data_IF_704806304299
#
_entry.id   IF_704806304299
#
_cell.length_a   1.000
_cell.length_b   1.000
_cell.length_c   1.000
_cell.angle_alpha   90.00
_cell.angle_beta   90.00
_cell.angle_gamma   90.00
#
_symmetry.space_group_name_H-M   'P 1'
#
loop_
_entity.id
_entity.type
_entity.pdbx_description
1 polymer ?
#
# COMPACT_ATOMS: atom_id res chain seq x y z
N UNK A 1 -7.56 11.39 -8.59
CA UNK A 1 -7.99 10.36 -9.35
C UNK A 1 -9.06 9.38 -9.31
N UNK A 2 -8.56 8.80 -7.98
CA UNK A 2 -9.17 7.62 -7.53
C UNK A 2 -10.67 8.21 -7.33
N UNK A 3 -10.17 9.24 -6.14
CA UNK A 3 -11.42 9.78 -5.66
C UNK A 3 -12.93 10.53 -6.78
N UNK A 4 -12.01 10.82 -7.52
CA UNK A 4 -13.23 11.12 -8.69
C UNK A 4 -14.06 10.20 -9.62
N UNK A 5 -13.41 8.69 -9.18
CA UNK A 5 -13.66 7.57 -10.02
C UNK A 5 -14.37 6.67 -9.04
N UNK A 6 -14.68 7.40 -7.85
CA UNK A 6 -16.11 6.51 -7.11
C UNK A 6 -17.40 6.62 -7.16
N UNK A 7 -17.86 5.52 -7.23
CA UNK A 7 -18.99 5.52 -7.13
C UNK A 7 -19.45 5.44 -5.46
N UNK A 8 -20.56 6.20 -5.20
CA UNK A 8 -20.48 6.54 -4.25
C UNK A 8 -21.90 6.13 -3.30
N UNK A 9 -22.51 5.41 -3.57
CA UNK A 9 -23.43 4.77 -3.17
C UNK A 9 -22.77 2.87 -3.51
N UNK A 10 -21.85 2.38 -4.43
CA UNK A 10 -21.46 1.12 -4.11
C UNK A 10 -20.43 1.08 -2.91
N UNK A 11 -19.35 2.51 -2.79
CA UNK A 11 -18.20 2.71 -2.06
C UNK A 11 -19.49 2.72 -0.27
N UNK A 12 -20.59 3.10 -0.47
CA UNK A 12 -20.92 3.22 0.86
C UNK A 12 -21.60 2.11 1.27
N UNK A 13 -21.81 1.33 0.67
CA UNK A 13 -22.61 -0.76 0.01
C UNK A 13 -21.13 -1.30 0.95
N UNK A 14 -20.00 -1.25 0.62
CA UNK A 14 -18.62 -1.78 0.81
C UNK A 14 -18.30 -1.35 2.15
N UNK A 15 -18.26 0.14 2.43
CA UNK A 15 -18.09 0.31 3.67
C UNK A 15 -19.39 -0.47 4.76
N UNK A 16 -20.24 -0.05 4.44
CA UNK A 16 -21.51 -0.45 5.57
C UNK A 16 -20.81 -1.97 5.54
N UNK A 17 -21.22 -2.78 4.86
CA UNK A 17 -20.04 -4.31 4.74
C UNK A 17 -19.17 -4.41 5.44
N UNK A 18 -18.13 -3.85 5.72
CA UNK A 18 -16.63 -3.83 6.17
C UNK A 18 -16.90 -3.50 7.05
N UNK A 19 -17.75 -2.60 7.96
CA UNK A 19 -18.15 -2.22 9.29
C UNK A 19 -18.79 -3.37 10.38
N UNK A 20 -19.57 -4.00 9.41
CA UNK A 20 -20.11 -5.36 10.02
C UNK A 20 -18.63 -6.13 10.52
N UNK A 21 -17.41 -6.30 10.04
CA UNK A 21 -16.76 -6.49 10.42
C UNK A 21 -16.31 -6.61 11.31
N UNK A 22 -16.23 -8.20 12.53
CA UNK A 22 -15.27 -7.69 13.66
C UNK A 22 -13.33 -7.50 13.77
N UNK A 23 -13.26 -7.47 12.27
CA UNK A 23 -11.57 -7.03 12.07
C UNK A 23 -11.02 -6.44 12.85
N UNK A 24 -9.88 -6.76 13.62
CA UNK A 24 -9.09 -5.63 14.55
C UNK A 24 -8.58 -4.40 13.09
N UNK A 25 -8.30 -5.03 11.90
CA UNK A 25 -8.05 -4.11 11.01
C UNK A 25 -8.92 -3.01 10.52
N UNK A 26 -9.98 -2.99 10.37
CA UNK A 26 -11.23 -2.82 10.02
C UNK A 26 -11.29 -1.59 10.84
N UNK A 27 -11.57 -2.10 12.15
CA UNK A 27 -11.55 -0.78 13.84
C UNK A 27 -10.36 0.07 13.37
N UNK A 28 -9.65 -0.26 13.10
CA UNK A 28 -7.92 0.72 13.45
C UNK A 28 -8.54 1.09 12.21
N UNK A 29 -8.84 1.14 10.90
CA UNK A 29 -8.75 2.17 9.96
C UNK A 29 -9.82 2.93 10.36
N UNK A 30 -11.50 2.46 10.48
CA UNK A 30 -11.79 3.33 10.80
C UNK A 30 -11.57 4.29 12.12
N UNK A 31 -10.95 4.10 13.15
CA UNK A 31 -10.27 4.63 14.29
C UNK A 31 -9.57 5.87 13.85
N UNK A 32 -8.65 5.71 12.65
CA UNK A 32 -7.73 6.60 12.03
C UNK A 32 -8.57 7.84 10.95
N UNK A 33 -9.91 7.18 10.43
CA UNK A 33 -10.50 7.91 9.88
C UNK A 33 -11.07 9.22 10.51
N UNK A 34 -11.51 8.65 12.03
CA UNK A 34 -12.10 9.75 13.01
C UNK A 34 -11.02 10.68 13.26
N UNK A 35 -9.61 10.30 13.75
CA UNK A 35 -8.70 11.15 14.11
C UNK A 35 -8.12 11.78 13.22
N UNK A 36 -8.21 11.38 11.72
CA UNK A 36 -7.76 12.59 10.71
C UNK A 36 -8.51 13.94 10.71
N UNK A 37 -7.40 14.67 9.78
CA UNK A 37 -7.72 16.38 10.16
C UNK A 37 -9.04 16.42 8.79
N UNK A 38 -9.23 17.29 8.74
CA UNK A 38 -10.09 18.18 7.49
C UNK A 38 -10.23 17.47 5.90
N UNK A 39 -8.50 17.04 5.58
CA UNK A 39 -8.41 16.81 4.42
C UNK A 39 -7.84 15.14 4.60
N UNK A 40 -8.26 14.22 5.43
CA UNK A 40 -8.03 13.30 5.76
C UNK A 40 -6.59 12.72 6.20
N UNK A 41 -5.89 13.24 6.54
CA UNK A 41 -4.43 13.03 6.95
C UNK A 41 -4.57 12.84 8.44
N UNK A 42 -3.94 11.82 8.72
CA UNK A 42 -3.69 11.27 10.53
C UNK A 42 -2.35 12.03 10.60
N UNK A 43 -1.23 12.26 9.70
CA UNK A 43 0.10 12.75 9.79
C UNK A 43 0.75 13.11 8.90
N UNK A 44 1.62 14.02 8.90
CA UNK A 44 2.23 14.51 7.45
C UNK A 44 2.71 12.88 6.77
N UNK A 45 1.81 13.19 5.33
CA UNK A 45 1.87 12.53 4.51
C UNK A 45 1.21 11.19 4.31
N UNK A 46 0.48 10.57 5.75
CA UNK A 46 -0.31 9.57 5.70
C UNK A 46 -1.78 9.55 5.58
N UNK A 47 -2.30 9.36 4.13
CA UNK A 47 -3.60 10.04 3.54
C UNK A 47 -4.35 8.78 3.98
N UNK A 48 -5.65 8.52 4.80
CA UNK A 48 -6.37 7.68 5.10
C UNK A 48 -7.33 7.68 4.05
N UNK A 49 -7.78 8.58 2.55
CA UNK A 49 -9.36 8.89 2.10
C UNK A 49 -8.94 7.07 0.94
N UNK A 50 -7.90 7.03 0.78
CA UNK A 50 -7.61 5.96 -0.04
C UNK A 50 -8.89 4.31 0.28
N UNK A 51 -9.27 4.81 1.95
CA UNK A 51 -10.11 3.85 2.42
C UNK A 51 -11.45 3.89 1.59
N UNK A 52 -11.85 5.19 0.81
CA UNK A 52 -12.78 5.40 0.75
C UNK A 52 -13.16 4.53 -1.07
N UNK A 53 -12.19 4.42 -1.23
CA UNK A 53 -11.85 3.81 -2.78
C UNK A 53 -12.08 2.67 -2.69
N UNK A 54 -11.17 1.79 -1.31
CA UNK A 54 -10.86 0.63 -1.99
C UNK A 54 -11.11 0.24 -0.13
N UNK A 55 -11.96 -0.34 0.30
CA UNK A 55 -12.04 -1.51 1.73
C UNK A 55 -10.70 -1.98 1.81
N UNK A 56 -10.23 -2.08 2.77
CA UNK A 56 -9.02 -2.88 3.02
C UNK A 56 -7.45 -2.27 3.51
N UNK A 57 -7.94 -1.02 2.31
CA UNK A 57 -6.39 -0.16 2.62
C UNK A 57 -6.96 0.75 3.95
N UNK A 58 -5.81 0.94 4.71
CA UNK A 58 -5.80 1.61 5.73
C UNK A 58 -5.48 2.99 5.51
N UNK A 59 -4.29 3.28 4.67
CA UNK A 59 -3.82 4.77 4.44
C UNK A 59 -2.74 4.41 3.08
N UNK A 60 -2.48 5.64 2.63
CA UNK A 60 -1.61 6.01 1.64
C UNK A 60 -0.18 7.05 1.86
N UNK A 61 0.67 7.08 1.43
CA UNK A 61 1.85 7.94 1.33
C UNK A 61 1.22 8.81 0.19
N UNK A 62 1.36 9.96 0.53
CA UNK A 62 1.16 10.89 -0.46
C UNK A 62 1.88 12.37 -0.26
N UNK A 63 3.07 12.37 -1.07
CA UNK A 63 3.88 13.26 -1.40
C UNK A 63 4.53 13.58 -2.17
N UNK A 64 5.83 14.31 -2.18
CA UNK A 64 6.84 14.07 -3.43
C UNK A 64 7.77 13.09 -2.58
N UNK A 65 8.67 12.70 -3.58
CA UNK A 65 9.68 11.38 -3.83
C UNK A 65 10.54 11.59 -2.37
N UNK A 66 10.90 12.54 -2.07
CA UNK A 66 11.38 12.94 -1.25
C UNK A 66 10.59 12.90 0.45
N UNK A 67 9.96 13.26 0.41
CA UNK A 67 8.79 12.87 1.58
C UNK A 67 8.50 11.74 1.86
N UNK A 68 8.26 10.87 0.80
CA UNK A 68 8.01 9.56 0.96
C UNK A 68 8.89 8.78 1.40
N UNK A 69 10.43 9.52 0.92
CA UNK A 69 11.62 8.30 1.06
C UNK A 69 12.45 8.60 2.93
N UNK A 70 11.25 10.10 2.92
CA UNK A 70 11.70 10.57 4.41
C UNK A 70 10.50 8.98 5.14
N UNK A 71 9.30 9.16 5.30
CA UNK A 71 8.25 8.43 5.71
C UNK A 71 9.13 7.00 5.39
N UNK A 72 9.55 6.37 4.51
CA UNK A 72 9.71 4.86 4.89
C UNK A 72 11.26 4.81 5.03
N UNK A 73 11.96 5.91 5.59
CA UNK A 73 13.21 5.85 6.22
C UNK A 73 12.73 5.77 7.99
N UNK A 74 11.75 6.45 7.96
CA UNK A 74 10.99 6.17 9.84
C UNK A 74 10.42 5.28 10.03
N UNK A 75 9.80 4.23 9.16
CA UNK A 75 8.85 3.01 9.23
C UNK A 75 10.48 2.41 8.79
N UNK A 76 11.64 2.40 8.49
CA UNK A 76 12.85 1.31 8.70
C UNK A 76 13.59 1.49 10.35
N UNK A 77 13.42 2.73 10.78
CA UNK A 77 13.74 3.11 12.04
C UNK A 77 12.61 2.74 13.02
N UNK A 78 11.49 2.57 12.96
CA UNK A 78 10.81 1.86 13.87
C UNK A 78 10.62 0.27 13.90
N UNK A 79 11.30 -0.25 13.00
CA UNK A 79 11.76 -1.59 12.57
C UNK A 79 11.18 -2.53 11.72
N UNK A 80 10.80 -1.90 10.93
CA UNK A 80 9.19 -2.30 9.69
C UNK A 80 10.53 -2.71 8.61
N UNK A 81 10.64 -3.90 8.50
CA UNK A 81 11.95 -5.27 7.17
C UNK A 81 11.27 -4.74 6.21
N UNK A 82 9.89 -5.05 5.67
CA UNK A 82 8.85 -5.18 4.11
C UNK A 82 8.01 -4.27 4.00
N UNK A 83 8.36 -3.97 3.25
CA UNK A 83 7.05 -3.44 2.26
C UNK A 83 6.30 -3.91 1.39
N UNK A 84 5.08 -3.82 1.10
CA UNK A 84 3.98 -4.44 -0.20
C UNK A 84 3.23 -2.28 -0.15
N UNK A 85 3.75 -2.16 -1.52
CA UNK A 85 3.45 -1.16 -2.14
C UNK A 85 2.33 -1.16 -3.08
N UNK A 86 1.12 -0.81 -3.39
CA UNK A 86 0.44 -0.73 -4.96
C UNK A 86 -0.32 0.98 -4.82
N UNK A 87 -0.42 1.34 -5.59
CA UNK A 87 -1.01 2.64 -6.11
C UNK A 87 -1.84 2.12 -7.44
N UNK A 88 -2.69 3.48 -7.47
CA UNK A 88 -3.51 3.68 -8.63
C UNK A 88 -3.57 4.90 -9.60
N UNK A 89 -3.36 4.95 -10.98
CA UNK A 89 -3.63 3.36 -11.94
C UNK A 89 -1.87 2.39 -11.50
N UNK A 90 -2.47 1.38 -11.48
CA UNK A 90 -1.42 0.04 -10.81
C UNK A 90 0.20 0.03 -11.84
N UNK A 91 -0.10 0.11 -12.87
CA UNK A 91 0.81 0.56 -13.96
C UNK A 91 1.85 1.87 -14.10
N UNK A 92 0.83 2.82 -14.29
CA UNK A 92 1.54 4.37 -13.84
C UNK A 92 2.17 4.35 -12.77
N UNK A 93 1.49 3.98 -11.99
CA UNK A 93 2.12 4.19 -10.27
C UNK A 93 3.52 3.42 -10.28
N UNK A 94 3.10 2.13 -10.25
CA UNK A 94 4.20 1.38 -10.71
C UNK A 94 5.28 2.11 -11.12
N UNK A 95 5.31 2.66 -12.38
CA UNK A 95 6.62 3.28 -12.93
C UNK A 95 6.98 4.28 -12.49
N UNK A 96 5.90 5.37 -12.29
CA UNK A 96 6.39 6.22 -11.14
C UNK A 96 7.25 6.09 -10.18
N UNK A 97 6.88 5.46 -9.08
CA UNK A 97 7.58 4.59 -8.02
C UNK A 97 8.66 4.04 -8.59
N UNK A 98 8.96 3.37 -8.90
CA UNK A 98 10.09 2.70 -9.40
C UNK A 98 11.27 3.67 -10.13
N UNK A 99 10.87 4.66 -10.78
CA UNK A 99 11.94 5.75 -11.49
C UNK A 99 11.88 6.75 -10.35
N UNK A 100 10.88 7.27 -9.46
CA UNK A 100 11.38 8.61 -8.42
C UNK A 100 11.53 8.14 -6.73
N UNK A 101 11.37 6.51 -6.55
CA UNK A 101 11.56 6.38 -5.31
C UNK A 101 12.39 4.77 -5.00
N UNK A 102 11.62 4.00 -5.60
CA UNK A 102 12.18 2.46 -5.23
C UNK A 102 13.91 2.13 -5.68
N UNK A 103 14.49 3.05 -6.53
CA UNK A 103 15.66 3.50 -6.90
C UNK A 103 16.90 3.47 -6.56
N UNK A 104 16.23 4.83 -5.02
CA UNK A 104 16.92 5.73 -3.88
C UNK A 104 16.98 4.38 -2.73
N UNK A 105 16.02 3.83 -2.76
CA UNK A 105 15.94 2.40 -1.63
C UNK A 105 16.63 1.43 -1.60
N UNK A 106 17.84 1.45 -0.78
CA UNK A 106 18.39 -0.01 -0.26
C UNK A 106 17.30 -1.84 -0.29
N UNK A 107 17.50 -1.96 -1.38
CA UNK A 107 16.22 -3.26 -1.64
C UNK A 107 17.43 -4.05 -1.50
N UNK A 108 16.76 -5.88 -0.90
CA UNK A 108 17.42 -7.03 -1.09
C UNK A 108 16.19 -7.91 -2.03
N UNK A 109 16.80 -8.80 -2.50
CA UNK A 109 15.81 -9.92 -2.96
C UNK A 109 15.74 -10.38 -1.45
N UNK A 110 14.35 -10.95 -1.21
CA UNK A 110 13.94 -11.84 0.18
C UNK A 110 14.68 -13.91 -0.33
N UNK A 111 14.21 -14.12 -1.45
CA UNK A 111 14.30 -15.20 -2.26
C UNK A 111 16.31 -15.55 -2.18
N UNK A 112 16.87 -14.50 -2.36
CA UNK A 112 18.47 -14.36 -2.15
C UNK A 112 18.48 -14.19 -0.51
N UNK A 113 18.29 -13.63 -0.12
CA UNK A 113 18.43 -13.34 1.48
C UNK A 113 18.65 -14.92 1.99
N UNK A 114 17.34 -15.70 1.93
CA UNK A 114 16.79 -17.36 2.08
C UNK A 114 17.76 -17.85 2.11
N UNK A 115 18.30 -18.13 0.25
CA UNK A 115 18.95 -18.99 -0.52
C UNK A 115 17.78 -19.67 -1.17
N UNK A 116 16.74 -19.36 -1.36
CA UNK A 116 15.43 -19.46 -1.80
C UNK A 116 15.19 -18.98 -3.37
N UNK A 117 16.47 -18.87 -4.09
CA UNK A 117 16.58 -18.65 -5.42
C UNK A 117 15.90 -19.23 -6.30
N UNK A 118 14.98 -19.71 -6.98
CA UNK A 118 14.66 -20.41 -7.80
C UNK A 118 15.17 -20.90 -9.00
N UNK A 119 16.10 -22.07 -9.22
CA UNK A 119 16.33 -22.44 -10.34
C UNK A 119 16.39 -21.89 -11.89
N UNK A 120 15.14 -21.90 -11.96
CA UNK A 120 14.32 -21.24 -13.55
C UNK A 120 13.56 -20.18 -12.95
N UNK A 121 12.75 -19.63 -14.09
CA UNK A 121 12.67 -18.36 -14.00
C UNK A 121 11.15 -18.86 -13.79
N UNK A 122 10.13 -18.66 -13.44
CA UNK A 122 8.73 -19.00 -12.61
C UNK A 122 7.92 -18.63 -14.54
N UNK A 123 6.90 -19.89 -14.50
CA UNK A 123 6.03 -19.30 -15.89
C UNK A 123 5.07 -18.24 -15.74
N UNK A 124 4.73 -17.87 -14.91
CA UNK A 124 3.48 -16.78 -14.41
C UNK A 124 4.67 -16.33 -13.16
N UNK A 125 3.81 -15.07 -13.29
CA UNK A 125 3.91 -14.23 -11.69
C UNK A 125 3.80 -15.12 -10.49
N UNK A 126 2.77 -15.93 -10.18
CA UNK A 126 2.54 -16.58 -8.99
C UNK A 126 3.15 -18.04 -9.45
N UNK A 127 4.26 -18.25 -10.30
CA UNK A 127 4.27 -19.65 -10.38
C UNK A 127 5.59 -20.20 -9.83
N UNK A 128 5.39 -21.18 -8.71
CA UNK A 128 6.69 -21.66 -7.65
C UNK A 128 7.74 -22.45 -9.01
N UNK A 129 7.70 -22.40 -10.20
CA UNK A 129 8.57 -22.93 -11.08
C UNK A 129 7.36 -23.86 -12.01
N UNK A 130 7.81 -24.63 -12.62
CA UNK A 130 7.69 -25.45 -13.89
C UNK A 130 6.84 -26.50 -12.96
N UNK A 131 5.46 -26.56 -12.53
CA UNK A 131 5.09 -27.69 -12.65
C UNK A 131 5.54 -28.98 -13.30
N UNK A 132 6.51 -30.04 -13.18
CA UNK A 132 5.98 -31.29 -14.16
C UNK A 132 5.58 -32.30 -13.56
#
# INVERSE_FOLDING_TARGET
YITSKLDDEYGKMIRDRALDSTSLGVSHQSKNREIADKYGYIEPNLWTGVGRARSGCGAALVGSSDQILSKIDEYEKMGIRAFIFSGYPHIDEAKHFGSKVLRYLKTCSLPNVYGRVPNETPSTPLGIGIRK
#
